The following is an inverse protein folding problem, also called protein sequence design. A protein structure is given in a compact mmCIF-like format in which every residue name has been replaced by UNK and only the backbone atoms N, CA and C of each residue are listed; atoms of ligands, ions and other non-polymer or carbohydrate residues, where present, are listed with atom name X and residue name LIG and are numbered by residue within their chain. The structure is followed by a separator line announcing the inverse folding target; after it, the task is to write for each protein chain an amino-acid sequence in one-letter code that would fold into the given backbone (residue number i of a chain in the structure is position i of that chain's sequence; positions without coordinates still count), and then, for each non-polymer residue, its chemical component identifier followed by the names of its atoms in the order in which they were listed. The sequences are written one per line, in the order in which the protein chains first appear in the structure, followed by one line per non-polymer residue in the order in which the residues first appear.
data_IF_831249793442
#
_entry.id   IF_831249793442
#
_cell.length_a   1.000
_cell.length_b   1.000
_cell.length_c   1.000
_cell.angle_alpha   90.00
_cell.angle_beta   90.00
_cell.angle_gamma   90.00
#
_symmetry.space_group_name_H-M   'P 1'
#
loop_
_entity.id
_entity.type
_entity.pdbx_description
1 polymer ?
#
# COMPACT_ATOMS: atom_id res chain seq x y z
N UNK A 1 -24.34 -6.06 -3.60
CA UNK A 1 -23.22 -6.71 -4.28
C UNK A 1 -23.90 -8.41 -4.26
N UNK A 2 -24.12 -8.61 -2.89
CA UNK A 2 -24.63 -10.07 -2.74
C UNK A 2 -25.74 -10.60 -3.59
N UNK A 3 -26.85 -10.06 -4.10
CA UNK A 3 -27.65 -10.67 -4.94
C UNK A 3 -27.04 -10.43 -6.32
N UNK A 4 -26.47 -9.42 -6.72
CA UNK A 4 -25.83 -9.57 -7.77
C UNK A 4 -24.81 -10.44 -8.33
N UNK A 5 -23.76 -11.08 -7.05
CA UNK A 5 -23.07 -11.89 -7.32
C UNK A 5 -21.63 -11.30 -7.59
N UNK A 6 -21.18 -10.11 -7.86
CA UNK A 6 -20.25 -9.79 -8.87
C UNK A 6 -20.52 -8.09 -8.58
N UNK A 7 -18.56 -7.79 -8.29
CA UNK A 7 -18.04 -6.94 -7.87
C UNK A 7 -16.79 -6.61 -7.80
N UNK A 8 -16.46 -5.05 -7.50
CA UNK A 8 -15.26 -4.75 -7.43
C UNK A 8 -14.89 -4.57 -6.02
N UNK A 9 -13.59 -5.22 -5.33
CA UNK A 9 -13.80 -4.64 -3.96
C UNK A 9 -12.36 -3.61 -3.96
N UNK A 10 -12.18 -2.38 -3.61
CA UNK A 10 -10.97 -1.41 -3.38
C UNK A 10 -10.67 -1.06 -2.52
N UNK A 11 -9.66 -1.85 -1.67
CA UNK A 11 -8.79 -1.76 0.04
C UNK A 11 -8.17 -0.28 -0.54
N UNK A 12 -7.85 0.26 0.85
CA UNK A 12 -7.16 1.83 0.65
C UNK A 12 -5.31 1.30 1.49
N UNK A 13 -4.89 1.15 0.68
CA UNK A 13 -3.30 0.82 1.26
C UNK A 13 -2.52 2.28 1.52
N UNK A 14 -1.39 2.51 1.32
CA UNK A 14 -0.56 3.20 1.93
C UNK A 14 1.14 2.95 1.08
N UNK A 15 1.24 4.13 1.00
CA UNK A 15 3.06 4.07 0.72
C UNK A 15 3.80 3.14 1.94
N UNK A 16 3.21 3.21 2.81
CA UNK A 16 3.79 2.72 4.09
C UNK A 16 3.47 1.42 4.19
N UNK A 17 3.00 0.26 3.06
CA UNK A 17 2.50 -0.91 2.79
C UNK A 17 4.05 -1.37 1.78
N UNK A 18 4.62 -0.25 1.49
CA UNK A 18 6.26 -0.79 0.59
C UNK A 18 7.37 -0.63 1.41
N UNK A 19 6.98 0.39 2.08
CA UNK A 19 8.66 0.27 2.92
C UNK A 19 8.58 1.01 4.06
N UNK A 20 8.96 0.90 5.46
CA UNK A 20 8.54 1.50 6.68
C UNK A 20 8.88 2.93 6.63
N UNK A 21 7.93 3.19 7.72
CA UNK A 21 8.56 4.87 8.21
C UNK A 21 9.05 5.27 9.48
N UNK A 22 10.09 5.51 10.02
CA UNK A 22 10.42 5.98 11.39
C UNK A 22 9.09 6.17 12.05
N UNK A 23 9.08 5.73 13.28
CA UNK A 23 7.65 5.80 13.88
C UNK A 23 6.85 5.46 13.70
N UNK A 24 6.21 4.91 12.53
CA UNK A 24 5.75 4.42 11.77
C UNK A 24 5.46 2.51 11.85
N UNK A 25 5.96 2.29 12.51
CA UNK A 25 6.40 0.52 12.17
C UNK A 25 5.47 -0.35 12.69
N UNK A 26 4.20 -0.20 13.25
CA UNK A 26 2.66 -1.19 13.38
C UNK A 26 1.70 -0.34 12.22
N UNK A 27 1.69 0.66 11.86
CA UNK A 27 0.97 1.25 10.71
C UNK A 27 1.33 0.74 9.11
N UNK A 28 2.77 0.65 9.39
CA UNK A 28 3.26 0.31 7.91
C UNK A 28 3.35 -1.53 8.13
N UNK A 29 3.27 -1.94 9.15
CA UNK A 29 3.13 -3.76 9.14
C UNK A 29 2.12 -3.91 9.04
N UNK A 30 0.64 -3.15 8.91
CA UNK A 30 -0.81 -3.48 8.87
C UNK A 30 -0.86 -3.26 7.54
N UNK A 31 -0.58 -2.08 7.01
CA UNK A 31 0.05 -1.78 5.58
C UNK A 31 0.08 -2.53 5.06
N UNK A 32 1.32 -3.24 5.27
CA UNK A 32 1.92 -4.21 4.15
C UNK A 32 1.21 -5.89 4.24
N UNK A 33 0.49 -5.98 5.63
CA UNK A 33 -0.27 -7.32 5.76
C UNK A 33 -1.48 -7.53 5.22
N UNK A 34 -2.01 -5.39 4.43
CA UNK A 34 -3.20 -5.32 4.17
C UNK A 34 -2.87 -5.65 2.86
N UNK A 35 -2.12 -5.85 2.58
CA UNK A 35 -1.79 -6.03 0.69
C UNK A 35 -1.70 -7.65 0.54
N UNK A 36 -1.20 -8.24 1.39
CA UNK A 36 -0.93 -9.64 1.52
C UNK A 36 -2.66 -10.56 1.42
N UNK A 37 -3.28 -9.75 2.38
CA UNK A 37 -4.37 -10.08 2.57
C UNK A 37 -5.21 -9.64 1.19
N UNK A 38 -5.09 -8.74 0.54
CA UNK A 38 -5.41 -8.72 -0.71
C UNK A 38 -5.26 -9.67 -1.49
N UNK A 39 -4.01 -10.37 -1.73
CA UNK A 39 -3.71 -11.14 -2.44
C UNK A 39 -4.09 -12.81 -1.96
N UNK A 40 -4.93 -12.68 -0.29
CA UNK A 40 -5.23 -13.86 -0.08
C UNK A 40 -6.51 -14.04 0.10
N UNK A 41 -7.25 -12.78 0.67
CA UNK A 41 -8.51 -12.74 0.65
C UNK A 41 -9.49 -12.37 -1.07
N UNK A 42 -8.91 -13.07 -1.25
CA UNK A 42 -10.11 -13.62 -2.67
C UNK A 42 -11.44 -13.83 -2.08
N UNK A 43 -12.07 -14.37 -0.84
CA UNK A 43 -13.07 -14.69 -0.19
C UNK A 43 -12.19 -14.84 1.48
N UNK A 44 -12.48 -13.52 2.29
CA UNK A 44 -13.08 -14.00 3.97
C UNK A 44 -13.46 -12.29 4.21
N UNK A 45 -14.47 -12.34 5.50
CA UNK A 45 -15.26 -11.35 6.13
C UNK A 45 -13.66 -10.42 6.65
N UNK A 46 -14.13 -9.22 7.29
CA UNK A 46 -13.32 -8.49 7.75
C UNK A 46 -13.65 -7.88 9.65
N UNK A 47 -12.91 -8.22 10.37
CA UNK A 47 -13.48 -7.84 12.03
C UNK A 47 -13.32 -6.57 12.54
N UNK A 48 -14.21 -5.55 12.58
CA UNK A 48 -13.98 -3.95 13.25
C UNK A 48 -13.23 -4.18 15.34
N UNK A 49 -12.38 -3.64 14.99
CA UNK A 49 -11.63 -3.98 15.99
C UNK A 49 -11.55 -2.07 16.84
N UNK A 50 -12.07 -2.07 18.07
CA UNK A 50 -12.03 -0.54 19.04
C UNK A 50 -10.35 -0.03 18.95
N UNK A 51 -10.42 1.80 18.49
CA UNK A 51 -9.34 1.87 18.53
C UNK A 51 -9.21 2.28 19.88
N UNK A 52 -8.33 2.41 20.92
CA UNK A 52 -7.69 3.18 21.68
C UNK A 52 -6.90 2.12 22.66
N UNK A 53 -5.62 2.36 22.43
CA UNK A 53 -4.45 1.81 23.97
C UNK A 53 -3.76 2.44 24.48
N UNK A 54 -4.25 3.35 25.40
CA UNK A 54 -3.50 4.45 25.95
C UNK A 54 -1.77 4.71 25.75
N UNK A 55 -0.86 3.29 26.31
CA UNK A 55 -0.03 3.12 25.91
C UNK A 55 0.36 4.11 24.46
N UNK A 56 -0.18 4.21 23.85
CA UNK A 56 0.53 4.92 22.70
C UNK A 56 0.69 6.43 22.08
N UNK A 57 -0.76 6.64 23.45
CA UNK A 57 -0.30 8.75 23.18
C UNK A 57 0.87 9.39 23.57
N UNK A 58 1.71 8.99 24.38
CA UNK A 58 2.91 9.65 24.19
C UNK A 58 3.61 9.46 23.00
N UNK A 59 3.75 8.61 22.21
CA UNK A 59 4.31 8.57 20.95
C UNK A 59 3.63 8.69 19.71
N UNK A 60 2.18 8.94 19.67
CA UNK A 60 1.47 9.83 19.06
C UNK A 60 1.98 11.72 18.60
N UNK A 61 2.34 11.93 19.59
CA UNK A 61 2.49 13.40 19.88
C UNK A 61 3.91 13.56 19.46
N UNK A 62 5.06 12.55 19.09
CA UNK A 62 6.27 12.69 17.84
C UNK A 62 5.86 12.72 16.58
N UNK A 63 4.65 12.40 16.09
CA UNK A 63 4.87 12.12 14.86
C UNK A 63 3.61 13.46 14.55
N UNK A 64 4.15 14.54 13.80
CA UNK A 64 3.90 16.04 13.60
C UNK A 64 2.68 16.14 12.85
N UNK A 65 1.61 15.26 12.63
CA UNK A 65 0.51 14.92 11.63
C UNK A 65 -0.62 16.14 11.85
N UNK A 66 -0.03 17.19 12.75
CA UNK A 66 -1.47 18.52 13.02
C UNK A 66 -0.89 19.27 12.14
N UNK A 67 0.51 19.70 11.84
CA UNK A 67 0.70 20.52 11.02
C UNK A 67 0.55 20.60 9.25
N UNK A 68 0.26 18.99 9.31
CA UNK A 68 -0.07 18.53 7.71
C UNK A 68 -1.57 18.20 7.62
N UNK A 69 -2.21 18.71 8.51
CA UNK A 69 -3.81 17.94 8.77
C UNK A 69 -4.47 18.87 7.52
N UNK A 70 -4.97 19.09 6.56
CA UNK A 70 -5.77 19.73 5.64
C UNK A 70 -4.66 20.34 4.66
N UNK A 71 -3.39 20.09 4.56
CA UNK A 71 -2.33 20.49 3.73
C UNK A 71 -1.25 19.33 3.51
N UNK A 72 -2.45 18.16 3.16
CA UNK A 72 -1.50 17.16 2.31
C UNK A 72 -1.27 17.38 1.37
N UNK A 73 -0.32 17.29 0.67
CA UNK A 73 0.46 16.76 -0.38
C UNK A 73 -1.04 15.66 -1.71
N UNK A 74 -1.65 16.72 -2.66
CA UNK A 74 -2.21 15.85 -3.54
C UNK A 74 -4.09 16.74 -3.56
N UNK A 75 -4.62 16.08 -4.63
CA UNK A 75 -6.36 16.53 -4.62
C UNK A 75 -7.00 15.03 -4.39
N UNK A 76 -8.10 15.30 -3.47
CA UNK A 76 -8.85 14.51 -3.30
C UNK A 76 -9.70 13.65 -4.47
N UNK A 77 -10.12 15.25 -4.88
CA UNK A 77 -11.55 15.27 -5.81
C UNK A 77 -10.58 14.73 -7.18
N UNK A 78 -9.32 14.79 -7.78
CA UNK A 78 -8.80 14.30 -8.62
C UNK A 78 -8.43 12.92 -8.17
N UNK A 79 -8.02 12.64 -7.55
CA UNK A 79 -8.28 11.19 -6.66
C UNK A 79 -9.51 10.03 -6.73
N UNK A 80 -10.44 10.83 -6.72
CA UNK A 80 -11.76 10.31 -6.96
C UNK A 80 -12.18 10.09 -8.12
N UNK A 81 -12.14 11.07 -9.36
CA UNK A 81 -11.77 11.64 -10.58
C UNK A 81 -11.24 9.86 -11.29
N UNK A 82 -9.94 9.68 -10.70
CA UNK A 82 -8.91 8.78 -11.65
C UNK A 82 -9.07 7.29 -10.87
N UNK A 83 -10.19 7.51 -9.70
CA UNK A 83 -10.74 5.93 -9.22
C UNK A 83 -11.85 5.92 -10.06
N UNK A 84 -13.02 6.60 -10.45
CA UNK A 84 -13.70 6.29 -11.32
C UNK A 84 -13.47 5.75 -12.71
N UNK A 85 -12.29 6.30 -13.19
CA UNK A 85 -11.77 6.07 -14.58
C UNK A 85 -11.35 4.98 -14.43
N UNK A 86 -10.68 4.30 -13.38
CA UNK A 86 -9.72 2.83 -13.13
C UNK A 86 -11.00 1.52 -13.04
N UNK A 87 -11.76 2.20 -12.37
CA UNK A 87 -13.13 0.95 -12.25
C UNK A 87 -13.68 0.92 -13.44
N UNK A 88 -14.34 1.69 -14.11
CA UNK A 88 -15.08 1.89 -15.27
C UNK A 88 -14.49 1.75 -16.39
N UNK A 89 -13.16 1.52 -16.29
CA UNK A 89 -12.22 1.46 -17.70
C UNK A 89 -11.89 2.40 -18.60
N UNK A 90 -12.49 3.87 -18.32
CA UNK A 90 -12.59 4.76 -19.23
C UNK A 90 -11.56 6.26 -18.78
N UNK A 91 -11.86 7.01 -19.83
CA UNK A 91 -10.97 8.47 -19.57
C UNK A 91 -9.24 7.87 -20.08
N UNK A 92 -8.60 8.54 -18.41
CA UNK A 92 -6.99 8.34 -18.56
C UNK A 92 -6.25 6.88 -18.69
N UNK A 93 -7.71 5.66 -17.75
CA UNK A 93 -7.51 4.25 -17.80
C UNK A 93 -8.59 3.57 -18.88
N UNK A 94 -8.59 4.03 -19.94
CA UNK A 94 -9.33 3.31 -21.06
C UNK A 94 -8.22 2.41 -21.44
N UNK A 95 -8.48 1.05 -22.55
CA UNK A 95 -7.41 0.31 -22.55
C UNK A 95 -6.84 -0.53 -21.73
N UNK A 96 -6.56 0.00 -20.61
CA UNK A 96 -5.35 -0.92 -20.12
C UNK A 96 -5.75 -1.83 -19.10
N UNK A 97 -4.95 -3.10 -18.23
CA UNK A 97 -5.06 -3.91 -17.22
C UNK A 97 -5.30 -2.96 -15.91
N UNK A 98 -6.32 -3.55 -14.90
CA UNK A 98 -6.06 -2.70 -13.78
C UNK A 98 -5.28 -3.37 -13.15
N UNK A 99 -4.35 -2.30 -12.42
CA UNK A 99 -2.79 -3.40 -11.87
C UNK A 99 -3.79 -3.70 -10.44
N UNK A 100 -2.69 -5.21 -9.70
CA UNK A 100 -2.66 -5.46 -8.27
C UNK A 100 -3.04 -4.56 -7.43
N UNK A 101 -1.86 -3.19 -7.74
CA UNK A 101 -1.76 -1.87 -6.90
C UNK A 101 -1.82 -0.87 -7.93
N UNK A 102 -1.86 -0.09 -7.80
CA UNK A 102 -2.36 1.58 -8.06
C UNK A 102 -1.76 3.13 -7.29
N UNK A 103 -0.49 3.15 -6.61
CA UNK A 103 -0.13 4.52 -6.04
C UNK A 103 -0.68 5.31 -6.69
N UNK A 104 -0.98 6.58 -5.99
CA UNK A 104 -1.29 8.11 -5.91
C UNK A 104 -1.10 8.76 -5.29
N UNK A 105 -0.38 9.74 -6.18
CA UNK A 105 0.93 11.05 -5.28
C UNK A 105 1.79 10.82 -5.97
N UNK A 106 2.26 12.13 -6.50
CA UNK A 106 3.41 12.55 -7.21
C UNK A 106 5.29 12.01 -5.97
N UNK A 107 4.74 12.03 -4.60
CA UNK A 107 5.86 11.89 -3.69
C UNK A 107 6.05 9.72 -3.76
N UNK A 108 4.79 9.12 -3.87
CA UNK A 108 4.27 7.87 -3.99
C UNK A 108 5.49 7.22 -4.86
N UNK A 109 5.63 7.70 -6.18
CA UNK A 109 6.19 6.96 -7.22
C UNK A 109 7.92 7.17 -6.63
N UNK A 110 8.25 8.41 -6.30
CA UNK A 110 9.59 8.15 -6.12
C UNK A 110 9.99 7.19 -4.85
N UNK A 111 9.21 7.28 -4.30
CA UNK A 111 9.35 6.55 -2.98
C UNK A 111 9.00 4.94 -2.91
N UNK A 112 8.32 4.84 -3.89
CA UNK A 112 7.91 3.39 -4.00
C UNK A 112 9.32 3.09 -5.31
N UNK A 113 9.56 3.31 -6.48
CA UNK A 113 10.80 2.96 -7.11
C UNK A 113 11.74 3.21 -6.37
N UNK A 114 12.38 4.05 -5.90
CA UNK A 114 13.40 3.75 -4.93
C UNK A 114 13.93 2.52 -4.08
N UNK A 115 12.74 2.07 -3.40
CA UNK A 115 12.73 1.02 -2.61
C UNK A 115 12.86 -0.23 -3.38
N UNK A 116 12.11 -0.19 -4.66
CA UNK A 116 12.12 -1.60 -5.43
C UNK A 116 13.77 -1.34 -6.02
N UNK A 117 14.15 -0.37 -6.30
CA UNK A 117 15.48 -0.73 -6.82
C UNK A 117 16.31 -0.79 -5.96
N UNK A 118 16.61 -0.03 -4.69
CA UNK A 118 17.68 -1.02 -4.06
C UNK A 118 17.35 -2.56 -3.56
N UNK A 119 16.23 -3.12 -3.34
CA UNK A 119 15.80 -4.56 -3.26
C UNK A 119 16.53 -5.13 -4.61
N UNK A 120 16.16 -5.07 -5.92
CA UNK A 120 16.77 -5.34 -6.92
C UNK A 120 18.34 -5.13 -6.59
N UNK A 121 19.02 -4.22 -6.34
CA UNK A 121 20.25 -3.98 -6.57
C UNK A 121 21.22 -4.58 -5.48
N UNK A 122 20.36 -5.31 -4.00
CA UNK A 122 20.72 -5.91 -3.12
C UNK A 122 20.98 -7.75 -3.69
N UNK A 123 19.51 -7.96 -4.30
CA UNK A 123 19.67 -9.33 -5.05
C UNK A 123 20.65 -9.68 -5.65
N UNK A 124 20.75 -8.56 -6.56
CA UNK A 124 22.11 -8.93 -7.53
C UNK A 124 23.60 -9.04 -6.77
N UNK A 125 23.76 -7.87 -5.97
CA UNK A 125 25.50 -7.81 -5.41
C UNK A 125 25.47 -9.30 -4.61
N UNK A 126 24.11 -10.16 -3.56
CA UNK A 126 24.41 -11.31 -2.96
C UNK A 126 23.85 -12.60 -3.86
N UNK A 127 23.51 -12.55 -5.02
CA UNK A 127 23.32 -13.25 -6.15
C UNK A 127 23.71 -14.79 -6.17
N UNK A 128 25.53 -15.01 -5.56
CA UNK A 128 25.98 -15.57 -5.61
C UNK A 128 25.54 -16.48 -4.30
N UNK A 129 25.91 -15.68 -3.31
CA UNK A 129 25.03 -15.94 -1.72
C UNK A 129 23.63 -16.22 -1.75
N UNK A 130 23.25 -15.94 -2.09
CA UNK A 130 21.46 -16.36 -2.06
C UNK A 130 21.18 -17.58 -2.50
N UNK A 131 21.86 -17.89 -3.92
CA UNK A 131 21.34 -19.29 -4.60
C UNK A 131 23.01 -20.35 -4.06
N UNK A 132 23.58 -20.37 -3.15
CA UNK A 132 24.50 -21.10 -2.67
C UNK A 132 24.25 -22.16 -2.19
N UNK A 133 22.48 -22.09 -1.44
CA UNK A 133 22.10 -22.78 -0.33
C UNK A 133 21.40 -24.01 -1.26
N UNK A 134 20.95 -24.19 -2.34
CA UNK A 134 20.63 -25.21 -3.36
C UNK A 134 21.50 -26.79 -2.88
N UNK A 135 21.20 -27.53 -2.84
CA UNK A 135 21.73 -28.67 -2.91
C UNK A 135 22.75 -28.89 -4.11
N UNK A 136 22.98 -29.38 -3.34
CA UNK A 136 24.90 -30.12 -4.19
C UNK A 136 24.28 -31.32 -4.99
N UNK A 137 24.78 -31.04 -6.47
CA UNK A 137 24.42 -32.19 -7.72
C UNK A 137 24.80 -33.17 -7.29
#
# INVERSE_FOLDING_TARGET
MRSRKSGIIVNIGSIGGFEGVKLGGLYCATKFALEELNYILSSTNMVDVKRTISDYDKHYQELNFHEVNQKQRGDPKKLADRLIDVLTQSGVAEGREIPFRLPFGVDAYPFIQGKCEKVLKEMKEWEQVITSTDFDQ
#
